data_IF_085041733807
#
_entry.id   IF_085041733807
#
_cell.length_a   1.000
_cell.length_b   1.000
_cell.length_c   1.000
_cell.angle_alpha   90.00
_cell.angle_beta   90.00
_cell.angle_gamma   90.00
#
_symmetry.space_group_name_H-M   'P 1'
#
loop_
_entity.id
_entity.type
_entity.pdbx_description
1 polymer ?
#
# COMPACT_ATOMS: atom_id res chain seq x y z
N UNK A 1 -28.25 -0.48 18.10
CA UNK A 1 -26.92 0.20 18.33
C UNK A 1 -26.80 2.16 17.83
N UNK A 2 -27.00 3.03 19.01
CA UNK A 2 -26.67 4.05 18.26
C UNK A 2 -25.36 4.55 18.39
N UNK A 3 -24.95 4.85 16.98
CA UNK A 3 -23.46 5.19 17.07
C UNK A 3 -23.13 6.93 16.34
N UNK A 4 -22.59 6.98 17.52
CA UNK A 4 -22.83 9.13 17.52
C UNK A 4 -21.36 9.31 17.22
N UNK A 5 -20.12 8.67 15.70
CA UNK A 5 -19.50 9.00 14.91
C UNK A 5 -19.26 7.42 14.72
N UNK A 6 -18.96 7.84 13.09
CA UNK A 6 -18.76 6.94 11.98
C UNK A 6 -17.30 7.19 11.71
N UNK A 7 -16.48 6.51 11.67
CA UNK A 7 -14.97 6.43 11.21
C UNK A 7 -14.86 5.73 9.89
N UNK A 8 -14.57 5.91 8.73
CA UNK A 8 -14.42 5.21 7.73
C UNK A 8 -12.98 5.68 6.78
N UNK A 9 -12.60 3.50 6.10
CA UNK A 9 -11.69 3.67 5.25
C UNK A 9 -12.14 3.54 3.61
N UNK A 10 -12.23 4.64 3.16
CA UNK A 10 -12.31 3.92 2.11
C UNK A 10 -13.84 3.42 1.80
N UNK A 11 -14.55 3.37 2.58
CA UNK A 11 -16.13 2.91 2.44
C UNK A 11 -17.25 3.90 2.36
N UNK A 12 -17.61 4.59 1.00
CA UNK A 12 -18.31 5.89 0.52
C UNK A 12 -19.97 5.28 0.90
N UNK A 13 -20.29 4.04 1.10
CA UNK A 13 -21.77 3.58 1.31
C UNK A 13 -21.71 3.66 2.79
N UNK A 14 -21.13 3.14 3.72
CA UNK A 14 -21.30 4.08 4.78
C UNK A 14 -21.55 5.29 5.42
N UNK A 15 -20.44 6.36 5.00
CA UNK A 15 -20.70 7.56 4.77
C UNK A 15 -21.92 8.16 4.45
N UNK A 16 -22.69 7.37 3.13
CA UNK A 16 -23.81 7.81 2.49
C UNK A 16 -24.69 7.62 3.23
N UNK A 17 -24.69 6.71 4.36
CA UNK A 17 -25.52 6.19 5.02
C UNK A 17 -25.41 7.39 6.49
N UNK A 18 -24.61 7.50 7.13
CA UNK A 18 -24.20 8.38 8.21
C UNK A 18 -24.80 9.60 8.06
N UNK A 19 -24.48 10.06 6.92
CA UNK A 19 -25.18 12.09 5.95
C UNK A 19 -25.80 11.73 6.37
N UNK A 20 -27.03 10.96 5.87
CA UNK A 20 -28.34 10.74 5.88
C UNK A 20 -28.84 10.58 6.80
N UNK A 21 -28.28 10.11 8.06
CA UNK A 21 -29.32 9.83 9.24
C UNK A 21 -28.44 10.81 10.11
N UNK A 22 -27.35 11.73 9.77
CA UNK A 22 -26.96 13.25 10.65
C UNK A 22 -26.03 13.06 11.51
N UNK A 23 -25.27 11.46 11.76
CA UNK A 23 -23.96 11.15 12.39
C UNK A 23 -23.05 11.64 11.91
N UNK A 24 -22.22 12.56 13.16
CA UNK A 24 -21.03 12.88 12.60
C UNK A 24 -20.11 11.85 11.59
N UNK A 25 -19.55 12.13 10.58
CA UNK A 25 -18.67 11.21 10.19
C UNK A 25 -16.69 11.46 9.58
N UNK A 26 -15.73 10.84 9.68
CA UNK A 26 -14.73 11.54 9.59
C UNK A 26 -14.77 10.07 8.13
N UNK A 27 -14.09 10.20 7.13
CA UNK A 27 -13.28 9.49 6.12
C UNK A 27 -12.01 9.47 6.30
N UNK A 28 -11.04 8.59 5.75
CA UNK A 28 -9.76 8.33 5.13
C UNK A 28 -9.83 7.72 4.25
N UNK A 29 -8.67 8.66 3.12
CA UNK A 29 -8.82 8.05 1.92
C UNK A 29 -7.40 8.65 1.25
N UNK A 30 -7.05 7.87 0.22
CA UNK A 30 -5.92 8.41 -0.75
C UNK A 30 -6.55 8.66 -1.95
N UNK A 31 -7.97 8.39 -2.10
CA UNK A 31 -8.58 8.65 -3.45
C UNK A 31 -9.33 10.07 -3.17
N UNK A 32 -9.32 10.81 -4.02
CA UNK A 32 -10.22 11.96 -4.17
C UNK A 32 -10.96 12.10 -5.73
N UNK A 33 -10.40 11.31 -6.61
CA UNK A 33 -10.79 11.35 -8.00
C UNK A 33 -10.20 10.04 -8.45
N UNK A 34 -11.02 9.68 -9.93
CA UNK A 34 -10.66 8.37 -10.51
C UNK A 34 -10.76 9.05 -11.49
N UNK A 35 -9.30 8.06 -12.29
CA UNK A 35 -8.96 8.66 -13.82
C UNK A 35 -8.58 7.20 -14.23
N UNK A 36 -9.44 6.21 -14.75
CA UNK A 36 -9.04 5.00 -15.03
C UNK A 36 -9.79 4.54 -16.27
N UNK A 37 -10.79 5.36 -16.82
CA UNK A 37 -11.31 5.25 -17.96
C UNK A 37 -10.93 6.19 -19.27
N UNK A 38 -11.47 5.69 -20.31
CA UNK A 38 -10.64 6.69 -21.44
C UNK A 38 -12.41 6.10 -22.15
N UNK A 39 -13.06 7.27 -23.40
CA UNK A 39 -13.82 7.05 -23.94
C UNK A 39 -15.01 7.63 -23.56
N UNK A 40 -15.72 6.53 -24.57
CA UNK A 40 -17.47 6.17 -23.57
C UNK A 40 -17.71 6.23 -21.82
N UNK A 41 -16.81 5.52 -21.78
CA UNK A 41 -17.00 4.91 -20.07
C UNK A 41 -16.37 6.13 -19.34
N UNK A 42 -15.72 6.88 -19.61
CA UNK A 42 -15.18 7.95 -18.93
C UNK A 42 -16.71 8.95 -18.67
N UNK A 43 -17.35 8.91 -19.40
CA UNK A 43 -19.20 9.58 -18.35
C UNK A 43 -19.37 9.11 -17.42
N UNK A 44 -19.36 7.72 -16.86
CA UNK A 44 -19.53 6.96 -16.23
C UNK A 44 -18.98 7.32 -15.21
N UNK A 45 -17.79 7.30 -15.15
CA UNK A 45 -16.68 7.68 -14.13
C UNK A 45 -16.74 9.36 -13.30
N UNK A 46 -17.02 10.13 -14.84
CA UNK A 46 -17.17 11.51 -14.17
C UNK A 46 -18.22 11.56 -13.64
N UNK A 47 -19.52 11.34 -13.53
CA UNK A 47 -20.55 11.00 -12.33
C UNK A 47 -20.43 10.17 -11.32
N UNK A 48 -20.02 8.95 -10.94
CA UNK A 48 -18.85 8.70 -9.98
C UNK A 48 -18.63 9.15 -8.95
N UNK A 49 -17.00 10.17 -9.86
CA UNK A 49 -16.45 11.06 -8.90
C UNK A 49 -17.19 12.22 -8.61
N UNK A 50 -18.20 12.73 -9.28
CA UNK A 50 -19.14 13.92 -8.73
C UNK A 50 -19.67 13.25 -7.90
N UNK A 51 -20.31 12.15 -7.85
CA UNK A 51 -20.98 11.53 -6.32
C UNK A 51 -19.75 11.40 -5.24
N UNK A 52 -18.68 10.89 -5.43
CA UNK A 52 -17.83 11.03 -4.66
C UNK A 52 -17.71 12.14 -3.81
N UNK A 53 -17.16 12.84 -4.93
CA UNK A 53 -16.70 14.46 -4.51
C UNK A 53 -17.70 15.54 -3.52
N UNK A 54 -19.25 14.67 -4.09
CA UNK A 54 -20.16 15.37 -3.00
C UNK A 54 -20.56 14.71 -1.38
N UNK A 55 -19.96 13.10 -1.14
CA UNK A 55 -19.91 12.87 0.10
C UNK A 55 -18.47 13.33 0.54
N UNK A 56 -17.56 13.74 0.10
CA UNK A 56 -16.30 13.95 0.45
C UNK A 56 -16.43 15.38 1.00
N UNK A 57 -17.17 16.21 0.94
CA UNK A 57 -17.54 17.77 0.53
C UNK A 57 -18.24 17.55 2.37
N UNK A 58 -19.47 16.80 2.28
CA UNK A 58 -20.56 16.54 3.29
C UNK A 58 -19.61 15.44 4.61
N UNK A 59 -18.91 15.55 4.35
CA UNK A 59 -17.70 14.47 5.77
C UNK A 59 -17.85 15.63 6.73
N UNK A 60 -17.71 15.75 8.08
CA UNK A 60 -17.23 16.55 9.52
C UNK A 60 -15.70 16.75 9.07
N UNK A 61 -14.93 15.50 8.84
CA UNK A 61 -13.30 15.56 8.12
C UNK A 61 -13.20 14.42 7.44
N UNK A 62 -11.94 14.66 6.64
CA UNK A 62 -11.55 13.99 5.56
C UNK A 62 -9.92 14.18 5.94
N UNK A 63 -9.71 13.26 5.66
CA UNK A 63 -7.88 12.33 6.39
C UNK A 63 -7.22 11.88 5.50
N UNK A 64 -6.52 13.00 4.85
CA UNK A 64 -5.99 12.17 3.76
C UNK A 64 -4.31 11.80 3.91
N UNK A 65 -3.88 10.16 4.21
CA UNK A 65 -2.22 10.29 4.20
C UNK A 65 -1.21 10.32 3.11
N UNK A 66 -1.07 11.61 2.79
CA UNK A 66 -0.26 12.16 2.08
C UNK A 66 0.40 13.50 2.42
N UNK A 67 1.13 13.87 1.65
CA UNK A 67 2.37 14.97 2.06
C UNK A 67 0.99 16.07 1.00
N UNK A 68 1.18 17.22 1.55
CA UNK A 68 0.55 18.29 1.09
C UNK A 68 -0.37 19.49 2.39
N UNK A 69 -1.46 20.55 1.43
CA UNK A 69 -1.51 21.59 2.49
C UNK A 69 -2.95 21.23 2.76
N UNK A 70 -3.67 21.56 3.88
CA UNK A 70 -4.83 21.45 4.56
C UNK A 70 -6.12 22.30 3.28
N UNK A 71 -7.13 21.78 3.19
CA UNK A 71 -7.99 22.69 2.44
C UNK A 71 -9.21 22.12 3.11
N UNK A 72 -10.15 23.29 3.51
CA UNK A 72 -11.70 22.99 3.99
C UNK A 72 -11.61 21.87 5.41
N UNK A 73 -12.62 21.07 4.79
CA UNK A 73 -12.80 19.87 5.82
C UNK A 73 -11.65 18.58 5.75
N UNK A 74 -10.65 18.95 4.65
CA UNK A 74 -9.60 18.00 3.96
C UNK A 74 -8.29 18.41 4.89
N UNK A 75 -7.69 17.21 6.21
CA UNK A 75 -6.62 17.30 6.80
C UNK A 75 -5.38 16.29 6.43
N UNK A 76 -4.27 16.36 5.92
CA UNK A 76 -3.18 15.78 5.46
C UNK A 76 -2.29 15.47 6.42
N UNK A 77 -2.12 14.56 6.61
CA UNK A 77 -0.79 13.66 7.99
C UNK A 77 0.39 13.26 6.92
N UNK A 78 0.56 13.12 6.31
CA UNK A 78 2.23 12.61 5.65
C UNK A 78 1.62 11.19 5.49
N UNK A 79 2.28 10.14 4.83
CA UNK A 79 2.23 9.10 4.83
C UNK A 79 2.20 7.84 6.16
N UNK A 80 1.08 7.11 6.06
CA UNK A 80 1.31 6.46 7.21
C UNK A 80 1.96 5.05 7.18
N UNK A 81 3.05 5.19 7.96
CA UNK A 81 4.19 4.19 8.29
C UNK A 81 4.31 3.19 9.32
N UNK A 82 4.45 1.99 9.28
CA UNK A 82 4.51 0.46 10.32
C UNK A 82 5.87 0.90 10.62
N UNK A 83 6.37 1.32 12.24
CA UNK A 83 7.54 1.71 12.67
C UNK A 83 8.53 0.49 13.23
N UNK A 84 9.46 0.28 13.04
CA UNK A 84 10.44 -0.30 13.94
C UNK A 84 11.49 0.15 14.73
N UNK A 85 11.63 -0.48 16.17
CA UNK A 85 12.56 -0.17 17.08
C UNK A 85 13.45 -0.22 16.64
N UNK A 86 14.20 -1.46 16.07
CA UNK A 86 15.01 -1.89 15.35
C UNK A 86 15.94 -1.34 14.17
N UNK A 87 17.46 -1.19 14.77
CA UNK A 87 17.85 -0.40 13.08
C UNK A 87 18.19 -1.71 12.22
N UNK A 88 18.30 -0.47 11.16
CA UNK A 88 18.63 -1.61 9.95
C UNK A 88 19.77 -2.78 9.84
N UNK A 89 20.67 -2.45 10.82
CA UNK A 89 21.66 -3.45 11.03
C UNK A 89 21.15 -4.60 11.87
N UNK A 90 20.34 -4.40 12.99
CA UNK A 90 19.98 -5.55 13.54
C UNK A 90 18.99 -6.35 12.91
N UNK A 91 18.06 -5.60 11.60
CA UNK A 91 17.17 -6.27 11.26
C UNK A 91 18.22 -7.14 10.10
N UNK A 92 19.05 -6.99 9.63
CA UNK A 92 20.18 -7.22 8.57
C UNK A 92 20.64 -8.40 8.88
N UNK A 93 20.50 -8.42 10.26
CA UNK A 93 21.44 -9.46 11.18
C UNK A 93 20.26 -11.01 11.65
N UNK A 94 19.03 -10.19 11.54
CA UNK A 94 17.48 -10.89 12.05
C UNK A 94 17.05 -11.42 10.66
N UNK A 95 17.32 -10.98 9.91
CA UNK A 95 17.00 -11.88 8.60
C UNK A 95 18.02 -12.50 7.85
N UNK A 96 19.63 -12.67 8.46
CA UNK A 96 20.70 -12.96 7.78
C UNK A 96 21.08 -12.54 6.51
N UNK A 97 20.80 -11.12 6.20
CA UNK A 97 20.66 -10.71 5.18
C UNK A 97 22.61 -10.20 4.94
N UNK A 98 23.20 -10.73 4.54
CA UNK A 98 25.09 -10.23 4.21
C UNK A 98 25.39 -10.63 3.18
N UNK A 99 24.57 -9.93 1.90
CA UNK A 99 24.76 -9.05 0.93
C UNK A 99 23.73 -8.11 0.60
N UNK A 100 23.76 -7.98 -0.91
CA UNK A 100 23.00 -6.80 -1.64
C UNK A 100 21.62 -7.69 -1.44
N UNK A 101 20.92 -6.99 -1.12
CA UNK A 101 19.61 -7.88 -0.43
C UNK A 101 18.37 -7.47 -1.68
N UNK A 102 17.83 -8.10 -2.39
CA UNK A 102 16.36 -7.45 -3.33
C UNK A 102 15.28 -8.32 -2.75
N UNK A 103 14.76 -7.39 -2.12
CA UNK A 103 13.30 -7.89 -1.80
C UNK A 103 11.93 -7.85 -2.49
N UNK A 104 11.40 -9.36 -3.36
CA UNK A 104 10.57 -8.82 -4.21
C UNK A 104 9.45 -9.42 -3.45
N UNK A 105 7.53 -7.96 -3.35
CA UNK A 105 6.82 -8.84 -2.56
C UNK A 105 5.55 -8.29 -3.14
N UNK A 106 4.33 -9.28 -3.84
CA UNK A 106 3.46 -9.09 -4.13
C UNK A 106 2.12 -8.48 -3.45
N UNK A 107 1.98 -8.76 -2.36
CA UNK A 107 1.35 -8.43 -1.27
C UNK A 107 0.30 -9.73 -1.37
N UNK A 108 -1.21 -9.28 -1.17
CA UNK A 108 -1.88 -10.99 -0.58
C UNK A 108 -2.14 -11.57 -1.43
N UNK A 109 -2.44 -10.91 -3.04
CA UNK A 109 -3.03 -12.18 -4.18
C UNK A 109 -2.06 -12.84 -5.48
N UNK A 110 -2.41 -14.02 -5.56
CA UNK A 110 -1.62 -14.56 -6.80
C UNK A 110 -1.48 -13.76 -8.01
N UNK A 111 -2.11 -11.92 -8.39
CA UNK A 111 -1.98 -11.86 -9.28
C UNK A 111 -0.80 -11.11 -9.56
N UNK A 112 0.24 -11.07 -8.74
CA UNK A 112 1.39 -10.80 -8.78
C UNK A 112 2.51 -11.75 -9.48
N UNK A 113 2.07 -12.92 -9.50
CA UNK A 113 3.00 -14.12 -9.62
C UNK A 113 4.16 -13.34 -11.16
N UNK A 114 3.68 -13.07 -11.87
CA UNK A 114 4.22 -13.06 -12.86
C UNK A 114 5.18 -12.18 -12.97
N UNK A 115 4.93 -10.69 -11.82
CA UNK A 115 6.24 -10.07 -11.53
C UNK A 115 7.25 -10.62 -10.51
N UNK A 116 6.91 -11.28 -10.20
CA UNK A 116 8.25 -12.67 -9.47
C UNK A 116 9.17 -12.72 -10.60
N UNK A 117 8.44 -14.05 -11.51
CA UNK A 117 9.06 -14.77 -12.52
C UNK A 117 9.70 -14.00 -13.21
N UNK A 118 9.56 -12.49 -13.54
CA UNK A 118 9.99 -11.82 -14.44
C UNK A 118 11.35 -11.10 -13.83
N UNK A 119 10.85 -10.58 -12.12
CA UNK A 119 12.18 -9.59 -11.45
C UNK A 119 13.15 -10.94 -11.40
N UNK A 120 13.03 -12.54 -10.84
CA UNK A 120 13.95 -13.33 -10.52
C UNK A 120 14.88 -13.31 -12.12
N UNK A 121 14.21 -13.98 -13.07
CA UNK A 121 14.86 -13.83 -14.59
C UNK A 121 15.56 -12.62 -14.67
N UNK A 122 15.38 -11.54 -14.72
CA UNK A 122 16.39 -10.18 -14.76
C UNK A 122 17.11 -10.13 -13.88
N UNK A 123 16.93 -10.53 -12.56
CA UNK A 123 18.34 -9.83 -11.01
C UNK A 123 19.38 -11.21 -11.83
N UNK A 124 18.65 -12.42 -12.17
CA UNK A 124 19.64 -13.43 -12.06
C UNK A 124 20.41 -13.07 -13.62
N UNK A 125 20.77 -12.36 -14.31
CA UNK A 125 21.32 -12.09 -15.68
C UNK A 125 22.17 -10.91 -14.67
N UNK A 126 22.38 -9.98 -14.01
CA UNK A 126 22.63 -9.25 -13.27
C UNK A 126 24.11 -10.17 -12.90
N UNK A 127 25.52 -10.02 -13.49
CA UNK A 127 26.37 -10.95 -12.79
C UNK A 127 27.04 -10.46 -11.92
N UNK A 128 26.32 -10.41 -10.50
CA UNK A 128 26.38 -10.06 -9.57
C UNK A 128 26.29 -10.62 -7.91
N UNK A 129 26.84 -10.26 -6.89
CA UNK A 129 26.43 -11.30 -5.94
C UNK A 129 24.96 -11.07 -5.31
N UNK A 130 24.00 -11.34 -5.52
CA UNK A 130 22.35 -10.77 -4.90
C UNK A 130 21.60 -11.70 -4.50
N UNK A 131 21.10 -11.67 -3.02
CA UNK A 131 20.51 -12.20 -2.28
C UNK A 131 18.69 -11.81 -2.47
N UNK A 132 18.02 -12.79 -3.29
CA UNK A 132 17.07 -12.65 -3.81
C UNK A 132 16.13 -13.24 -2.45
N UNK A 133 15.08 -12.31 -2.38
CA UNK A 133 14.11 -12.74 -1.08
C UNK A 133 12.63 -12.51 -2.07
N UNK A 134 12.09 -13.70 -1.74
CA UNK A 134 10.35 -13.99 -1.78
C UNK A 134 9.61 -13.92 -1.13
N UNK A 135 8.68 -12.27 -0.97
CA UNK A 135 7.61 -12.59 0.17
C UNK A 135 5.98 -12.45 -0.85
N UNK A 136 5.68 -13.75 -0.95
CA UNK A 136 4.32 -13.88 -1.38
C UNK A 136 2.95 -13.71 -0.46
N UNK A 137 2.07 -13.80 -0.62
CA UNK A 137 0.51 -13.73 0.03
C UNK A 137 0.38 -15.07 0.51
N UNK A 138 -0.75 -15.13 1.22
CA UNK A 138 -1.21 -16.53 1.66
C UNK A 138 -1.72 -17.33 1.08
N UNK A 139 -2.10 -16.80 -0.01
CA UNK A 139 -2.78 -18.21 -1.17
C UNK A 139 -1.58 -18.32 -1.99
N UNK A 140 -0.30 -18.39 -2.13
CA UNK A 140 0.48 -18.73 -3.07
C UNK A 140 1.58 -19.39 -2.70
N UNK A 141 1.20 -20.67 -3.27
CA UNK A 141 2.16 -22.07 -2.63
C UNK A 141 2.96 -21.86 -3.44
N UNK A 142 3.31 -21.75 -4.47
CA UNK A 142 4.57 -21.56 -5.23
C UNK A 142 5.74 -21.24 -5.00
N UNK A 143 6.99 -22.15 -4.90
CA UNK A 143 7.87 -21.97 -4.58
C UNK A 143 9.19 -21.33 -5.63
N UNK A 144 9.75 -20.53 -5.34
CA UNK A 144 10.92 -20.31 -6.66
C UNK A 144 12.17 -20.77 -6.02
N UNK A 145 12.96 -21.07 -7.34
CA UNK A 145 14.28 -21.71 -7.22
C UNK A 145 15.68 -20.57 -7.57
N UNK A 146 16.24 -20.73 -6.74
CA UNK A 146 17.52 -20.02 -6.99
C UNK A 146 16.92 -18.51 -5.64
N UNK A 147 16.49 -18.97 -4.82
CA UNK A 147 15.38 -17.47 -4.35
C UNK A 147 15.57 -17.92 -2.77
N UNK A 148 15.33 -17.14 -1.76
CA UNK A 148 14.95 -17.50 -0.79
C UNK A 148 13.37 -16.73 -0.14
N UNK A 149 12.71 -18.18 -0.38
CA UNK A 149 11.04 -18.20 0.21
C UNK A 149 10.82 -17.43 0.94
N UNK A 150 10.22 -16.86 1.78
CA UNK A 150 9.67 -16.81 3.12
C UNK A 150 8.28 -16.25 2.96
N UNK A 151 7.50 -16.31 2.13
CA UNK A 151 6.06 -16.65 2.12
C UNK A 151 5.67 -15.62 2.84
N UNK A 152 4.21 -15.88 3.37
CA UNK A 152 3.62 -15.08 3.73
C UNK A 152 4.42 -13.85 5.26
N UNK A 153 4.54 -12.87 5.34
CA UNK A 153 5.02 -12.68 6.09
C UNK A 153 3.93 -11.01 7.15
N UNK A 154 4.00 -10.61 8.57
CA UNK A 154 3.61 -10.00 9.21
C UNK A 154 4.45 -8.79 9.44
N UNK A 155 5.79 -8.88 8.83
CA UNK A 155 6.42 -7.62 9.36
C UNK A 155 7.36 -7.47 8.33
N UNK A 156 6.61 -7.41 6.72
CA UNK A 156 6.61 -7.22 5.54
C UNK A 156 7.85 -5.36 5.28
N UNK A 157 7.26 -4.36 6.57
CA UNK A 157 8.27 -3.12 6.86
C UNK A 157 9.68 -3.09 7.26
N UNK A 158 9.78 -4.38 7.75
CA UNK A 158 11.09 -4.61 8.70
C UNK A 158 11.95 -5.17 7.54
N UNK A 159 11.56 -6.34 6.57
CA UNK A 159 11.96 -6.67 5.27
C UNK A 159 12.91 -5.76 4.55
N UNK A 160 11.90 -4.93 3.90
CA UNK A 160 11.79 -3.29 3.17
C UNK A 160 12.84 -2.63 4.08
N UNK A 161 13.10 -2.36 5.19
CA UNK A 161 14.04 -2.01 5.81
C UNK A 161 14.91 -2.14 5.92
N UNK A 162 15.69 -3.50 6.24
CA UNK A 162 16.66 -4.38 6.21
C UNK A 162 17.14 -4.71 4.62
N UNK A 163 16.39 -4.63 3.49
CA UNK A 163 16.71 -4.51 2.02
C UNK A 163 17.73 -3.35 1.24
N UNK A 164 17.99 -3.56 0.34
CA UNK A 164 18.65 -2.69 -0.43
C UNK A 164 17.65 -1.92 -1.69
N UNK A 165 16.73 -2.91 -2.11
CA UNK A 165 16.17 -2.24 -2.87
C UNK A 165 14.69 -3.51 -2.62
N UNK A 166 13.46 -2.74 -2.95
CA UNK A 166 12.26 -3.38 -3.21
C UNK A 166 11.68 -3.38 -4.31
N UNK A 167 11.15 -4.83 -4.65
CA UNK A 167 10.48 -5.02 -5.86
C UNK A 167 8.67 -4.92 -5.61
N UNK A 168 7.34 -4.37 -5.99
CA UNK A 168 6.44 -4.64 -5.51
C UNK A 168 5.44 -4.63 -6.65
N UNK A 169 4.19 -4.41 -6.41
CA UNK A 169 3.19 -4.23 -7.46
C UNK A 169 2.59 -2.68 -7.16
N UNK A 170 3.46 -2.12 -6.43
CA UNK A 170 3.00 -0.18 -6.18
C UNK A 170 2.18 -0.34 -4.99
N UNK A 171 1.67 -1.06 -4.47
CA UNK A 171 0.77 -0.64 -3.41
C UNK A 171 1.23 0.38 -2.59
N UNK A 172 0.29 1.16 -1.98
CA UNK A 172 0.66 2.29 -1.27
C UNK A 172 1.85 2.25 -0.16
N UNK A 173 0.88 1.45 0.57
CA UNK A 173 1.41 1.24 2.01
C UNK A 173 3.34 0.63 1.87
N UNK A 174 3.20 -0.30 0.72
CA UNK A 174 4.67 -0.59 0.41
C UNK A 174 5.59 0.41 -0.01
N UNK A 175 4.99 1.41 -1.35
CA UNK A 175 5.96 2.39 -1.78
C UNK A 175 5.79 3.40 -0.13
N UNK A 176 4.97 4.03 0.32
CA UNK A 176 4.96 4.95 1.85
C UNK A 176 6.82 4.30 2.73
N UNK A 177 6.24 2.92 2.64
CA UNK A 177 7.34 2.79 3.83
C UNK A 177 8.78 2.46 2.99
N UNK A 178 8.69 1.87 1.73
CA UNK A 178 10.33 2.04 1.24
C UNK A 178 10.60 3.34 1.09
N UNK A 179 9.80 4.42 0.90
CA UNK A 179 10.59 5.93 1.35
C UNK A 179 10.76 6.15 2.20
N UNK A 180 9.88 6.20 3.07
CA UNK A 180 10.42 5.99 4.79
C UNK A 180 11.91 5.54 5.17
N UNK A 181 12.02 4.72 4.75
CA UNK A 181 13.34 4.04 5.57
C UNK A 181 13.61 4.05 3.99
N UNK A 182 13.61 4.47 2.95
CA UNK A 182 14.99 5.05 2.14
C UNK A 182 15.70 3.57 1.37
N UNK A 183 15.09 2.85 1.20
CA UNK A 183 14.90 1.63 -0.05
C UNK A 183 13.80 1.84 -1.15
#
# INVERSE_FOLDING_TARGET
NNSNLIISDEDFASLTVAQNLKIPNILITDVLETKFTKGIASFIERKMNKSMMKIIKNCNLVIIPEEGDDQDNIRRTGPIVRETNLSREELRRKFSFDKTTIVISIGGTSAGLFLIDKAIESILKINQDIEIVVVSGPSVTKKFDNVKNLGFVDNLHELIFASDLIISLAGKSTIDEARAYGT
#
